data_IF_561539791331
#
_entry.id   IF_561539791331
#
_cell.length_a   1.000
_cell.length_b   1.000
_cell.length_c   1.000
_cell.angle_alpha   90.00
_cell.angle_beta   90.00
_cell.angle_gamma   90.00
#
_symmetry.space_group_name_H-M   'P 1'
#
loop_
_entity.id
_entity.type
_entity.pdbx_description
1 polymer ?
#
# COMPACT_ATOMS: atom_id res chain seq x y z
N UNK A 1 0.21 14.45 2.83
CA UNK A 1 0.45 12.85 1.71
C UNK A 1 1.06 12.32 2.66
N UNK A 2 0.32 11.01 2.95
CA UNK A 2 0.94 10.18 4.18
C UNK A 2 1.69 9.14 3.00
N UNK A 3 2.94 9.44 3.19
CA UNK A 3 4.48 9.24 2.95
C UNK A 3 4.44 7.36 3.76
N UNK A 4 3.45 6.77 4.33
CA UNK A 4 4.08 5.74 4.76
C UNK A 4 4.44 4.23 4.19
N UNK A 5 3.97 4.20 2.79
CA UNK A 5 4.78 3.29 1.90
C UNK A 5 5.48 3.59 1.01
N UNK A 6 6.71 3.12 1.22
CA UNK A 6 8.19 3.36 -0.26
C UNK A 6 8.38 2.26 -0.92
N UNK A 7 7.12 1.53 -1.23
CA UNK A 7 6.86 0.39 -2.40
C UNK A 7 6.75 1.27 -3.36
N UNK A 8 7.40 1.09 -4.59
CA UNK A 8 7.28 1.50 -5.97
C UNK A 8 8.39 2.22 -6.30
N UNK A 9 7.98 3.12 -7.15
CA UNK A 9 8.37 4.34 -7.87
C UNK A 9 8.50 5.89 -6.79
N UNK A 10 10.15 5.92 -6.22
CA UNK A 10 9.99 7.06 -5.38
C UNK A 10 11.30 8.07 -6.36
N UNK A 11 10.58 9.10 -6.65
CA UNK A 11 11.24 10.55 -6.73
C UNK A 11 11.69 11.54 -5.68
N UNK A 12 13.11 11.81 -5.72
CA UNK A 12 12.99 12.77 -4.70
C UNK A 12 14.11 14.08 -6.22
N UNK A 13 13.96 15.30 -5.78
CA UNK A 13 13.99 16.27 -6.35
C UNK A 13 14.84 17.32 -5.25
N UNK A 14 15.95 17.99 -5.97
CA UNK A 14 16.82 19.07 -4.74
C UNK A 14 17.15 20.00 -5.82
N UNK A 15 16.60 21.12 -6.13
CA UNK A 15 16.87 22.55 -6.96
C UNK A 15 17.88 23.05 -6.01
N UNK A 16 19.02 23.54 -6.42
CA UNK A 16 20.20 24.24 -5.34
C UNK A 16 20.73 25.13 -6.72
N UNK A 17 19.39 26.29 -6.38
CA UNK A 17 20.06 27.92 -7.06
C UNK A 17 20.96 28.64 -6.28
N UNK A 18 20.51 28.54 -4.57
CA UNK A 18 21.51 29.40 -4.37
C UNK A 18 22.49 29.33 -3.51
N UNK A 19 22.93 27.64 -3.44
CA UNK A 19 24.20 26.75 -2.76
C UNK A 19 24.22 25.51 -3.95
N UNK A 20 24.54 26.68 -5.20
CA UNK A 20 25.57 25.38 -6.12
C UNK A 20 26.79 24.84 -5.39
N UNK A 21 27.84 23.98 -5.98
CA UNK A 21 28.70 23.36 -5.55
C UNK A 21 29.37 23.89 -6.52
N UNK A 22 30.71 24.91 -6.54
CA UNK A 22 30.93 25.38 -7.26
C UNK A 22 32.48 23.94 -7.94
N UNK A 23 32.96 23.90 -8.95
CA UNK A 23 33.84 23.18 -9.22
C UNK A 23 35.16 23.87 -10.41
N UNK A 24 36.47 23.46 -10.31
CA UNK A 24 36.70 24.52 -11.57
C UNK A 24 37.66 23.43 -12.58
N UNK A 25 37.35 22.13 -12.28
CA UNK A 25 38.47 21.26 -13.50
C UNK A 25 37.42 19.54 -12.98
N UNK A 26 36.71 19.50 -12.22
CA UNK A 26 36.18 18.55 -12.01
C UNK A 26 35.18 18.01 -11.00
N UNK A 27 33.92 17.35 -10.95
CA UNK A 27 33.24 17.33 -9.33
C UNK A 27 32.93 15.14 -9.80
N UNK A 28 33.13 15.01 -8.82
CA UNK A 28 32.30 13.37 -8.38
C UNK A 28 31.87 13.76 -7.46
N UNK A 29 30.23 13.52 -7.71
CA UNK A 29 29.14 13.03 -6.68
C UNK A 29 29.01 11.78 -6.68
N UNK A 30 29.01 10.97 -5.12
CA UNK A 30 28.74 9.71 -4.59
C UNK A 30 27.17 10.06 -3.61
N UNK A 31 26.61 9.00 -4.16
CA UNK A 31 25.52 8.44 -3.18
C UNK A 31 25.82 7.31 -2.17
N UNK A 32 25.76 7.38 -1.08
CA UNK A 32 25.48 6.44 -0.41
C UNK A 32 23.87 5.92 -0.23
N UNK A 33 24.07 4.65 -0.30
CA UNK A 33 23.20 3.76 0.22
C UNK A 33 22.95 2.84 1.44
N UNK A 34 22.18 3.66 1.80
CA UNK A 34 21.92 2.88 3.63
C UNK A 34 20.98 2.09 3.50
N UNK A 35 21.35 0.78 3.45
CA UNK A 35 19.94 0.02 3.40
C UNK A 35 19.88 -0.89 5.03
N UNK A 36 18.83 -0.82 5.82
CA UNK A 36 18.87 -1.92 6.85
C UNK A 36 18.64 -3.34 6.64
N UNK A 37 18.68 -3.52 5.39
CA UNK A 37 17.95 -5.43 5.37
C UNK A 37 18.67 -5.45 3.92
N UNK A 38 19.04 -6.69 3.45
CA UNK A 38 19.81 -7.17 2.32
C UNK A 38 18.58 -7.13 1.28
N UNK A 39 18.55 -6.32 0.31
CA UNK A 39 17.91 -6.46 -1.15
C UNK A 39 18.58 -5.96 -2.05
N UNK A 40 17.97 -5.94 -3.49
CA UNK A 40 18.14 -5.39 -5.00
C UNK A 40 17.24 -4.11 -5.16
N UNK A 41 18.27 -3.05 -4.86
CA UNK A 41 17.47 -1.45 -5.59
C UNK A 41 17.90 -1.03 -6.85
N UNK A 42 16.71 -0.66 -7.57
CA UNK A 42 16.96 -0.03 -8.40
C UNK A 42 17.49 1.58 -8.55
N UNK A 43 18.29 1.91 -8.95
CA UNK A 43 18.67 3.54 -8.57
C UNK A 43 19.44 4.01 -9.42
N UNK A 44 18.50 5.26 -10.25
CA UNK A 44 19.10 6.56 -11.20
C UNK A 44 19.34 7.64 -10.79
N UNK A 45 20.44 8.38 -10.48
CA UNK A 45 20.36 9.92 -10.48
C UNK A 45 20.59 10.56 -11.86
N UNK A 46 20.20 11.88 -12.20
CA UNK A 46 19.89 13.11 -12.58
C UNK A 46 20.91 14.03 -12.24
N UNK A 47 21.64 14.83 -12.95
CA UNK A 47 22.46 15.86 -11.92
C UNK A 47 22.78 16.80 -13.25
N UNK A 48 21.89 17.71 -13.13
CA UNK A 48 21.96 19.47 -13.71
C UNK A 48 23.23 20.13 -13.72
N UNK A 49 24.33 20.33 -14.21
CA UNK A 49 25.03 21.36 -13.95
C UNK A 49 25.65 21.95 -15.10
N UNK A 50 26.28 23.27 -14.40
CA UNK A 50 26.89 24.26 -15.94
C UNK A 50 28.24 24.22 -15.48
N UNK A 51 29.15 24.09 -17.08
CA UNK A 51 30.42 23.92 -17.56
C UNK A 51 30.79 25.18 -18.50
N UNK A 52 31.60 24.47 -18.99
CA UNK A 52 32.57 25.81 -20.32
C UNK A 52 31.88 24.39 -21.61
N UNK A 53 31.88 24.89 -22.95
CA UNK A 53 31.23 24.20 -23.74
C UNK A 53 32.36 23.23 -24.16
N UNK A 54 33.73 23.31 -24.28
CA UNK A 54 34.46 21.38 -23.89
C UNK A 54 34.10 20.68 -22.72
N UNK A 55 33.09 21.28 -21.78
CA UNK A 55 32.55 20.05 -20.78
C UNK A 55 32.21 19.11 -20.55
N UNK A 56 32.54 18.01 -20.12
CA UNK A 56 31.86 16.42 -20.63
C UNK A 56 31.43 15.93 -19.10
N UNK A 57 30.43 15.41 -19.04
CA UNK A 57 29.99 14.02 -18.28
C UNK A 57 30.52 12.97 -18.77
N UNK A 58 30.58 12.20 -17.43
CA UNK A 58 31.44 10.56 -17.02
C UNK A 58 30.79 10.13 -16.86
N UNK A 59 30.25 8.99 -17.45
CA UNK A 59 29.83 7.98 -17.40
C UNK A 59 27.94 8.37 -17.62
N UNK A 60 27.62 9.12 -18.81
CA UNK A 60 26.01 9.42 -18.75
C UNK A 60 25.47 8.11 -19.84
N UNK A 61 24.89 7.24 -18.91
CA UNK A 61 23.89 6.35 -19.86
C UNK A 61 23.21 6.70 -20.96
N UNK A 62 23.42 6.15 -22.10
CA UNK A 62 22.04 6.93 -23.12
C UNK A 62 20.76 6.13 -22.75
N UNK A 63 19.68 6.93 -23.58
CA UNK A 63 18.12 7.14 -23.34
C UNK A 63 17.80 5.31 -23.29
N UNK A 64 17.94 4.49 -23.63
CA UNK A 64 18.16 3.34 -24.51
C UNK A 64 18.46 2.18 -23.34
N UNK A 65 19.90 2.75 -23.05
CA UNK A 65 20.20 1.84 -21.42
C UNK A 65 19.29 1.92 -20.09
N UNK A 66 18.66 3.63 -20.05
CA UNK A 66 18.13 3.99 -18.69
C UNK A 66 16.42 3.21 -19.39
N UNK A 67 16.13 3.23 -20.03
CA UNK A 67 14.92 2.32 -20.26
C UNK A 67 14.80 0.88 -20.53
N UNK A 68 16.40 0.25 -20.75
CA UNK A 68 15.72 -1.28 -20.49
C UNK A 68 16.28 -1.67 -19.02
N UNK A 69 17.11 -0.35 -18.03
CA UNK A 69 17.23 -0.88 -16.55
C UNK A 69 16.11 -0.70 -16.16
N UNK A 70 14.78 -0.12 -16.55
CA UNK A 70 13.32 0.71 -15.78
C UNK A 70 12.59 -1.02 -15.42
N UNK A 71 12.70 -0.95 -14.35
CA UNK A 71 11.61 -2.41 -13.69
C UNK A 71 10.54 -1.91 -14.49
N UNK A 72 9.50 -3.23 -14.95
CA UNK A 72 8.56 -3.38 -15.53
C UNK A 72 7.39 -2.69 -14.62
N UNK A 73 6.69 -1.80 -15.76
CA UNK A 73 5.35 -1.30 -14.57
C UNK A 73 4.52 -2.35 -13.87
N UNK A 74 4.55 -1.90 -12.45
CA UNK A 74 3.92 -2.70 -11.76
C UNK A 74 2.64 -3.23 -12.49
N UNK A 75 2.14 -4.43 -12.50
CA UNK A 75 0.87 -5.26 -12.89
C UNK A 75 -0.33 -4.34 -12.05
N UNK A 76 -0.60 -3.49 -12.32
CA UNK A 76 -2.02 -3.02 -11.78
C UNK A 76 -2.68 -4.44 -10.64
N UNK A 77 -2.86 -4.30 -9.54
CA UNK A 77 -3.81 -5.31 -9.22
C UNK A 77 -5.08 -5.53 -9.35
N UNK A 78 -5.34 -6.23 -9.79
CA UNK A 78 -6.48 -6.56 -10.79
C UNK A 78 -8.04 -5.73 -10.01
N UNK A 79 -8.81 -4.66 -10.42
CA UNK A 79 -9.52 -4.12 -9.99
C UNK A 79 -10.51 -4.69 -9.59
N UNK A 80 -11.20 -4.95 -7.92
CA UNK A 80 -12.13 -5.75 -8.05
C UNK A 80 -13.59 -6.09 -9.32
N UNK A 81 -13.30 -7.41 -9.57
CA UNK A 81 -14.53 -7.16 -10.45
C UNK A 81 -15.78 -7.90 -9.90
N UNK A 82 -15.91 -7.96 -8.49
CA UNK A 82 -17.09 -8.20 -7.81
C UNK A 82 -17.87 -6.78 -7.64
N UNK A 83 -18.96 -7.62 -8.41
CA UNK A 83 -20.40 -6.45 -8.28
C UNK A 83 -20.82 -6.16 -7.43
N UNK A 84 -21.25 -4.67 -6.88
CA UNK A 84 -21.77 -4.44 -5.40
C UNK A 84 -21.00 -4.37 -4.78
N UNK A 85 -19.41 -4.29 -4.83
CA UNK A 85 -18.36 -4.64 -3.45
C UNK A 85 -18.35 -3.40 -3.19
N UNK A 86 -18.29 -3.38 -1.41
CA UNK A 86 -18.19 -2.07 -0.67
C UNK A 86 -16.87 -2.19 -0.49
N UNK A 87 -16.15 -0.88 -0.41
CA UNK A 87 -14.54 -0.58 -0.21
C UNK A 87 -14.66 -0.46 1.45
N UNK A 88 -14.05 -0.87 2.25
CA UNK A 88 -14.23 -0.54 3.65
C UNK A 88 -13.55 0.64 4.14
N UNK A 89 -12.71 1.00 2.65
CA UNK A 89 -11.45 2.31 3.29
C UNK A 89 -12.21 3.40 2.94
N UNK A 90 -13.63 3.13 1.78
CA UNK A 90 -13.51 4.33 1.34
C UNK A 90 -15.25 4.77 2.37
N UNK A 91 -15.91 4.06 3.16
CA UNK A 91 -16.64 4.76 4.37
C UNK A 91 -16.11 4.86 5.41
N UNK A 92 -16.74 5.39 6.18
CA UNK A 92 -16.61 5.68 7.60
C UNK A 92 -17.39 4.78 8.47
N UNK A 93 -16.77 4.74 9.60
CA UNK A 93 -16.92 3.32 10.70
C UNK A 93 -18.17 4.55 11.33
N UNK A 94 -19.71 4.02 11.74
CA UNK A 94 -20.57 4.72 12.21
C UNK A 94 -20.53 4.88 13.74
N UNK A 95 -19.50 3.36 14.34
CA UNK A 95 -19.29 3.82 15.71
C UNK A 95 -17.89 2.69 16.01
N UNK A 96 -17.25 2.93 16.77
CA UNK A 96 -16.32 1.82 17.28
C UNK A 96 -15.15 2.27 18.75
N UNK A 97 -14.66 1.30 19.28
CA UNK A 97 -14.42 1.43 20.80
C UNK A 97 -13.50 2.64 20.40
N UNK A 98 -13.18 3.05 21.61
CA UNK A 98 -12.62 4.47 21.81
C UNK A 98 -10.49 3.96 21.32
N UNK A 99 -10.09 2.37 21.72
CA UNK A 99 -9.01 2.65 21.66
C UNK A 99 -8.78 1.62 20.37
N UNK A 100 -9.48 1.04 19.48
CA UNK A 100 -9.33 0.34 18.35
C UNK A 100 -9.24 1.99 17.27
N UNK A 101 -7.76 1.67 17.16
CA UNK A 101 -7.48 2.53 15.94
C UNK A 101 -7.54 1.57 14.39
N UNK A 102 -7.94 2.19 13.35
CA UNK A 102 -7.73 1.99 11.81
C UNK A 102 -7.10 2.71 10.89
N UNK A 103 -6.94 2.05 10.02
CA UNK A 103 -5.97 2.67 8.93
C UNK A 103 -6.41 2.03 7.70
N UNK A 104 -5.75 2.70 6.28
CA UNK A 104 -5.64 1.99 4.89
C UNK A 104 -4.34 1.65 4.89
N UNK A 105 -4.04 0.37 4.39
CA UNK A 105 -3.21 0.03 4.36
C UNK A 105 -3.05 -1.05 2.83
N UNK A 106 -2.37 -0.64 2.05
CA UNK A 106 -1.92 -1.34 0.67
C UNK A 106 -1.53 -2.70 0.39
N UNK A 107 -2.17 -3.50 -0.31
CA UNK A 107 -1.71 -4.82 -0.59
C UNK A 107 -0.66 -4.82 -1.19
N UNK A 108 -0.41 -4.12 -1.93
CA UNK A 108 0.45 -3.97 -3.65
C UNK A 108 1.95 -4.35 -2.95
N UNK A 109 2.47 -4.64 -1.93
CA UNK A 109 3.42 -4.64 -1.29
C UNK A 109 3.38 -6.79 -0.64
N UNK A 110 2.25 -7.11 -0.74
CA UNK A 110 2.45 -8.33 -0.66
C UNK A 110 1.92 -9.97 -1.57
N UNK A 111 2.75 -10.88 -1.10
CA UNK A 111 2.43 -11.42 -2.57
C UNK A 111 0.81 -12.21 -2.30
N UNK A 112 0.10 -12.46 -3.72
CA UNK A 112 -1.07 -12.66 -3.35
C UNK A 112 -1.81 -12.13 -4.44
N UNK A 113 -3.49 -12.83 -4.72
CA UNK A 113 -3.95 -12.28 -5.52
C UNK A 113 -5.51 -11.56 -4.70
N UNK A 114 -5.51 -10.18 -4.91
CA UNK A 114 -6.66 -8.82 -3.88
C UNK A 114 -7.11 -8.95 -4.53
N UNK A 115 -8.65 -9.16 -4.15
CA UNK A 115 -9.75 -7.99 -5.18
C UNK A 115 -9.72 -6.63 -4.94
N UNK A 116 -9.14 -5.86 -3.71
CA UNK A 116 -9.01 -4.89 -3.75
C UNK A 116 -7.17 -4.33 -3.69
N UNK A 117 -6.97 -3.17 -4.01
CA UNK A 117 -5.47 -2.76 -3.86
C UNK A 117 -5.41 -2.64 -2.28
N UNK A 118 -5.99 -2.25 -1.70
CA UNK A 118 -6.17 -1.61 -0.34
C UNK A 118 -7.24 -2.48 0.49
N UNK A 119 -6.46 -2.84 1.59
CA UNK A 119 -8.03 -3.22 2.89
C UNK A 119 -8.19 -2.01 3.80
N UNK A 120 -9.20 -2.24 4.82
CA UNK A 120 -9.17 -1.46 6.24
C UNK A 120 -7.98 -2.40 6.96
N UNK A 121 -7.17 -2.15 7.83
CA UNK A 121 -6.44 -2.79 9.43
C UNK A 121 -7.34 -2.08 10.59
N UNK A 122 -6.85 -2.90 11.59
CA UNK A 122 -7.63 -2.19 12.40
C UNK A 122 -5.73 -2.78 13.54
N UNK A 123 -6.37 -1.62 14.48
CA UNK A 123 -4.68 -1.90 15.61
C UNK A 123 -5.29 -1.51 16.91
N UNK A 124 -4.26 -2.26 18.05
CA UNK A 124 -4.84 -2.11 19.12
C UNK A 124 -6.38 -2.61 20.13
N UNK A 125 -7.16 -3.61 19.12
CA UNK A 125 -7.96 -4.14 19.43
C UNK A 125 -6.98 -4.65 20.67
N UNK A 126 -8.42 -5.30 21.35
CA UNK A 126 -8.62 -6.26 22.97
C UNK A 126 -9.91 -7.08 22.61
N UNK A 127 -10.11 -8.28 23.29
CA UNK A 127 -11.50 -9.17 23.59
C UNK A 127 -12.36 -8.03 23.93
N UNK A 128 -13.41 -8.02 23.24
CA UNK A 128 -14.90 -7.37 23.58
C UNK A 128 -14.39 -5.87 22.56
N UNK A 129 -13.57 -5.15 21.66
CA UNK A 129 -13.65 -3.97 20.96
C UNK A 129 -14.45 -4.48 19.61
N UNK A 130 -15.09 -3.31 19.11
CA UNK A 130 -16.00 -3.69 18.10
C UNK A 130 -15.25 -2.25 16.91
N UNK A 131 -15.95 -2.33 15.32
CA UNK A 131 -16.17 -1.46 14.87
C UNK A 131 -17.45 -1.59 13.69
N UNK A 132 -17.96 -0.42 13.76
CA UNK A 132 -19.10 -0.54 13.17
C UNK A 132 -19.38 0.04 11.80
N UNK A 133 -20.52 -0.62 11.21
CA UNK A 133 -20.33 0.13 9.89
C UNK A 133 -21.66 0.48 9.07
N UNK A 134 -22.48 1.54 9.15
CA UNK A 134 -23.55 1.42 8.00
C UNK A 134 -23.77 1.50 6.79
N UNK A 135 -24.88 0.80 6.00
CA UNK A 135 -24.52 0.94 4.78
C UNK A 135 -26.37 1.35 4.58
N UNK A 136 -25.93 2.26 3.44
CA UNK A 136 -27.40 2.68 3.35
C UNK A 136 -27.27 2.99 1.15
N UNK A 137 -28.57 3.15 1.44
CA UNK A 137 -28.88 3.32 -0.66
C UNK A 137 -28.95 1.82 -1.32
N UNK A 138 -29.14 0.64 -0.34
CA UNK A 138 -30.14 -0.44 -0.95
C UNK A 138 -31.83 -0.45 -1.22
N UNK A 139 -32.10 -1.07 -1.82
CA UNK A 139 -33.23 -1.19 -2.51
C UNK A 139 -34.03 -2.71 -0.82
N UNK A 140 -35.41 -2.05 -0.49
CA UNK A 140 -36.10 -3.53 0.13
C UNK A 140 -36.13 -4.74 0.10
N UNK A 141 -34.99 -5.43 -0.23
CA UNK A 141 -34.94 -6.57 -0.39
C UNK A 141 -33.60 -7.82 0.06
N UNK A 142 -33.78 -9.33 -0.17
CA UNK A 142 -32.87 -9.77 0.60
C UNK A 142 -31.79 -9.74 -0.35
N UNK A 143 -30.57 -9.78 0.70
CA UNK A 143 -29.19 -9.79 -0.14
C UNK A 143 -28.40 -11.07 0.78
N UNK A 144 -27.36 -11.75 -0.11
CA UNK A 144 -26.07 -12.47 0.45
C UNK A 144 -25.05 -11.57 0.49
N UNK A 145 -24.93 -11.86 1.89
CA UNK A 145 -23.59 -11.04 2.20
C UNK A 145 -22.28 -11.65 2.53
N UNK A 146 -21.16 -11.39 1.71
CA UNK A 146 -20.00 -11.84 1.46
C UNK A 146 -18.84 -10.95 2.29
N UNK A 147 -18.23 -11.67 2.74
CA UNK A 147 -16.90 -10.68 3.79
C UNK A 147 -15.42 -11.24 2.76
N UNK A 148 -14.68 -10.50 2.36
CA UNK A 148 -13.13 -10.80 1.86
C UNK A 148 -12.50 -10.06 3.29
N UNK A 149 -11.49 -10.71 3.55
CA UNK A 149 -10.48 -10.74 4.74
C UNK A 149 -9.61 -10.71 4.49
N UNK A 150 -8.16 -10.43 5.12
CA UNK A 150 -6.75 -10.80 5.02
C UNK A 150 -6.91 -11.39 6.52
N UNK A 151 -5.56 -12.42 6.05
CA UNK A 151 -4.72 -12.79 7.29
C UNK A 151 -3.43 -12.51 7.37
N UNK A 152 -3.35 -12.61 8.59
CA UNK A 152 -1.70 -12.37 9.10
C UNK A 152 -1.08 -13.10 10.18
N UNK A 153 0.46 -12.90 10.56
CA UNK A 153 0.79 -13.38 11.98
C UNK A 153 0.30 -12.63 12.84
N UNK A 154 0.09 -11.45 12.83
CA UNK A 154 -0.36 -10.64 14.01
C UNK A 154 -1.86 -10.10 13.57
N UNK A 155 -2.44 -10.83 13.20
CA UNK A 155 -4.01 -10.73 13.03
C UNK A 155 -4.75 -11.56 14.16
N UNK A 156 -5.82 -11.14 14.72
CA UNK A 156 -6.81 -11.89 15.95
C UNK A 156 -8.08 -12.86 15.18
N UNK A 157 -9.06 -13.36 16.13
CA UNK A 157 -10.14 -13.65 15.61
C UNK A 157 -11.35 -12.44 16.02
N UNK A 158 -11.79 -12.66 15.00
CA UNK A 158 -12.85 -11.37 14.56
C UNK A 158 -14.44 -12.32 15.02
N UNK A 159 -15.17 -11.86 15.67
CA UNK A 159 -16.85 -12.31 15.32
C UNK A 159 -17.37 -11.60 14.27
N UNK A 160 -18.60 -11.53 14.01
CA UNK A 160 -19.71 -10.94 12.97
C UNK A 160 -21.17 -10.68 13.42
N UNK A 161 -21.44 -9.57 13.47
CA UNK A 161 -22.94 -8.78 13.88
C UNK A 161 -23.44 -8.37 12.84
N UNK A 162 -24.63 -9.17 12.10
CA UNK A 162 -25.15 -8.03 11.18
C UNK A 162 -26.58 -7.82 11.61
N UNK A 163 -27.05 -6.03 11.21
CA UNK A 163 -27.90 -5.57 12.58
C UNK A 163 -28.09 -6.20 13.65
N UNK A 164 -26.61 -5.49 14.14
CA UNK A 164 -26.47 -6.12 16.14
C UNK A 164 -26.71 -7.62 16.28
N UNK A 165 -27.04 -8.18 15.66
CA UNK A 165 -26.99 -9.65 15.84
C UNK A 165 -26.14 -10.47 15.98
N UNK A 166 -25.61 -11.46 16.61
CA UNK A 166 -24.23 -12.23 16.22
C UNK A 166 -24.88 -13.27 15.28
N UNK A 167 -23.84 -13.52 13.87
CA UNK A 167 -24.61 -14.20 12.74
C UNK A 167 -24.04 -15.83 13.21
N UNK A 168 -23.25 -16.16 14.67
CA UNK A 168 -22.18 -16.93 14.74
C UNK A 168 -21.52 -17.35 14.18
N UNK A 169 -21.13 -16.97 13.48
CA UNK A 169 -19.76 -17.03 12.64
C UNK A 169 -18.24 -16.24 13.42
N UNK A 170 -17.09 -16.63 13.20
CA UNK A 170 -16.10 -16.23 13.75
C UNK A 170 -14.79 -16.51 12.91
N UNK A 171 -14.16 -16.00 12.66
CA UNK A 171 -12.89 -15.87 11.86
C UNK A 171 -11.80 -16.15 12.62
N UNK A 172 -10.78 -16.81 12.55
CA UNK A 172 -9.43 -17.01 13.14
C UNK A 172 -8.69 -16.32 11.49
N UNK A 173 -8.00 -14.75 11.98
CA UNK A 173 -7.64 -14.00 11.07
C UNK A 173 -5.63 -14.40 10.99
N UNK A 174 -4.93 -15.19 11.66
CA UNK A 174 -4.34 -15.60 12.00
C UNK A 174 -3.53 -17.02 11.09
N UNK A 175 -3.17 -16.27 9.94
CA UNK A 175 -2.18 -16.94 9.05
C UNK A 175 -0.54 -16.46 9.10
N UNK A 176 0.64 -18.01 9.26
CA UNK A 176 2.04 -17.39 9.17
C UNK A 176 2.21 -16.23 7.86
N UNK A 177 1.81 -16.50 7.07
CA UNK A 177 2.19 -15.57 5.70
C UNK A 177 0.87 -14.73 5.65
N UNK A 178 0.86 -13.46 5.10
CA UNK A 178 -0.55 -12.61 4.29
C UNK A 178 -0.61 -13.40 3.44
N UNK A 179 -2.29 -13.32 3.38
CA UNK A 179 -3.01 -14.15 2.68
C UNK A 179 -4.72 -13.69 2.69
N UNK A 180 -5.16 -14.02 1.57
CA UNK A 180 -6.45 -13.70 1.58
C UNK A 180 -7.84 -15.00 1.88
N UNK A 181 -9.02 -14.35 2.93
CA UNK A 181 -9.44 -15.56 3.05
C UNK A 181 -10.71 -16.41 2.20
N UNK A 182 -10.63 -15.69 0.67
CA UNK A 182 -11.45 -15.61 -0.40
C UNK A 182 -13.17 -15.18 0.31
N UNK A 183 -14.23 -15.30 -0.27
CA UNK A 183 -15.25 -15.17 -0.05
C UNK A 183 -16.02 -15.64 1.73
N UNK A 184 -16.33 -14.76 2.27
CA UNK A 184 -17.08 -15.49 3.83
C UNK A 184 -18.83 -15.25 4.17
N UNK A 185 -19.35 -16.05 3.56
CA UNK A 185 -20.73 -15.97 3.54
C UNK A 185 -20.95 -15.53 5.07
N UNK A 186 -21.49 -14.61 5.45
CA UNK A 186 -22.44 -13.93 6.36
C UNK A 186 -23.40 -14.56 6.29
N UNK A 187 -24.46 -14.63 5.39
CA UNK A 187 -25.58 -15.25 5.71
C UNK A 187 -26.58 -14.15 4.84
N UNK A 188 -28.00 -14.34 4.97
CA UNK A 188 -29.09 -13.25 3.91
C UNK A 188 -29.72 -12.29 4.92
#
# INVERSE_FOLDING_TARGET
QDMKDFYGYNSFFRVRCLDGIPFNQQLKFDFELLGWENGTVDYSSTVFWYGDLNSQAAGSSGIEEIEAGLPPTPTQSPVCSIANAIDFCQIQPTSKSERLRYDRQRLSGHPGKWNLKDHLVCHGGKEGDYIEFEFSGFEDREYSLNLFCTKAADYGNIKFYVNRQENGKQLDCYSQEVEATGAIDLGT
#
